data_IF_852512342554
#
_entry.id   IF_852512342554
#
_cell.length_a   1.000
_cell.length_b   1.000
_cell.length_c   1.000
_cell.angle_alpha   90.00
_cell.angle_beta   90.00
_cell.angle_gamma   90.00
#
_symmetry.space_group_name_H-M   'P 1'
#
loop_
_entity.id
_entity.type
_entity.pdbx_description
1 polymer ?
#
# COMPACT_ATOMS: atom_id res chain seq x y z
N UNK A 1 -5.49 -12.16 -17.89
CA UNK A 1 -6.52 -12.50 -17.19
C UNK A 1 -7.59 -11.76 -17.00
N UNK A 2 -8.94 -12.31 -17.93
CA UNK A 2 -9.96 -11.21 -16.92
C UNK A 2 -10.84 -11.82 -15.69
N UNK A 3 -11.39 -11.33 -15.13
CA UNK A 3 -12.00 -11.82 -14.44
C UNK A 3 -14.00 -11.56 -14.06
N UNK A 4 -14.64 -11.78 -13.70
CA UNK A 4 -15.71 -11.26 -13.82
C UNK A 4 -16.77 -12.09 -12.77
N UNK A 5 -17.58 -10.61 -11.99
CA UNK A 5 -18.43 -10.80 -11.19
C UNK A 5 -19.35 -11.85 -11.35
N UNK A 6 -19.38 -13.03 -10.35
CA UNK A 6 -20.54 -14.05 -10.35
C UNK A 6 -21.55 -13.98 -9.47
N UNK A 7 -22.83 -13.49 -10.54
CA UNK A 7 -23.98 -12.91 -9.95
C UNK A 7 -24.37 -13.49 -8.75
N UNK A 8 -25.37 -12.99 -7.64
CA UNK A 8 -25.91 -13.57 -6.38
C UNK A 8 -24.89 -13.73 -5.22
N UNK A 9 -23.02 -13.64 -5.37
CA UNK A 9 -22.59 -14.13 -4.72
C UNK A 9 -21.13 -13.21 -4.59
N UNK A 10 -21.54 -12.42 -3.73
CA UNK A 10 -20.65 -11.61 -3.22
C UNK A 10 -19.14 -11.70 -2.97
N UNK A 11 -18.25 -11.12 -3.64
CA UNK A 11 -17.13 -11.21 -3.71
C UNK A 11 -16.42 -12.36 -4.20
N UNK A 12 -17.12 -13.52 -5.21
CA UNK A 12 -16.52 -13.96 -5.80
C UNK A 12 -16.58 -13.82 -7.59
N UNK A 13 -14.98 -14.22 -7.98
CA UNK A 13 -15.21 -14.12 -9.36
C UNK A 13 -14.60 -15.41 -10.25
N UNK A 14 -14.91 -15.15 -10.86
CA UNK A 14 -14.67 -16.34 -12.15
C UNK A 14 -13.91 -15.79 -13.45
N UNK A 15 -13.20 -16.78 -14.39
CA UNK A 15 -12.65 -16.23 -15.50
C UNK A 15 -13.33 -17.38 -16.36
N UNK A 16 -13.41 -16.97 -17.56
CA UNK A 16 -14.32 -18.04 -18.79
C UNK A 16 -13.78 -19.42 -19.06
N UNK A 17 -12.22 -19.76 -18.32
CA UNK A 17 -11.80 -21.33 -18.56
C UNK A 17 -12.51 -21.58 -17.19
N UNK A 18 -12.86 -21.26 -16.24
CA UNK A 18 -13.58 -21.99 -15.22
C UNK A 18 -12.83 -21.80 -13.85
N UNK A 19 -11.96 -20.99 -13.34
CA UNK A 19 -11.31 -20.33 -12.54
C UNK A 19 -12.17 -19.90 -11.82
N UNK A 20 -12.02 -19.82 -10.09
CA UNK A 20 -12.76 -18.99 -9.25
C UNK A 20 -12.09 -18.25 -8.23
N UNK A 21 -11.99 -17.37 -8.30
CA UNK A 21 -11.21 -16.15 -7.30
C UNK A 21 -12.09 -15.92 -6.24
N UNK A 22 -11.50 -15.61 -5.23
CA UNK A 22 -12.52 -15.17 -3.76
C UNK A 22 -11.43 -13.64 -3.64
N UNK A 23 -12.31 -12.37 -3.18
CA UNK A 23 -12.00 -11.60 -3.03
C UNK A 23 -11.00 -11.17 -1.51
N UNK A 24 -9.97 -11.02 -0.95
CA UNK A 24 -9.79 -10.72 0.47
C UNK A 24 -10.10 -9.55 0.75
N UNK A 25 -10.80 -9.09 1.41
CA UNK A 25 -10.74 -7.79 1.91
C UNK A 25 -10.36 -7.28 3.01
N UNK A 26 -9.42 -6.14 2.70
CA UNK A 26 -8.31 -5.83 4.14
C UNK A 26 -9.19 -5.36 4.99
N UNK A 27 -7.98 -4.67 6.17
CA UNK A 27 -8.46 -3.77 7.36
C UNK A 27 -7.71 -3.06 7.45
N UNK A 28 -8.42 -1.81 8.08
CA UNK A 28 -7.66 -1.58 8.60
C UNK A 28 -6.73 -1.45 9.62
N UNK A 29 -5.31 -1.26 9.84
CA UNK A 29 -3.97 -1.36 10.54
C UNK A 29 -3.47 -0.27 11.68
N UNK A 30 -2.87 -0.44 12.16
CA UNK A 30 -2.04 0.62 13.32
C UNK A 30 -1.62 1.25 12.11
N UNK A 31 -1.70 2.86 12.30
CA UNK A 31 -1.29 3.93 11.15
C UNK A 31 -1.73 4.36 10.43
N UNK A 32 -3.15 4.02 10.09
CA UNK A 32 -3.78 3.94 8.80
C UNK A 32 -4.27 3.17 7.89
N UNK A 33 -3.71 2.27 7.75
CA UNK A 33 -2.32 1.52 6.66
C UNK A 33 -3.88 0.58 6.73
N UNK A 34 -3.87 0.11 5.56
CA UNK A 34 -4.74 -1.08 5.08
C UNK A 34 -4.14 -2.77 4.62
N UNK A 35 -4.25 -3.33 5.23
CA UNK A 35 -3.55 -4.55 5.53
C UNK A 35 -4.72 -5.73 5.07
N UNK A 36 -3.97 -7.16 4.33
CA UNK A 36 -4.73 -8.15 4.11
C UNK A 36 -3.99 -9.69 4.55
N UNK A 37 -4.78 -10.31 5.41
CA UNK A 37 -4.41 -11.46 6.12
C UNK A 37 -4.34 -13.06 4.77
N UNK A 38 -3.39 -13.31 4.47
CA UNK A 38 -3.20 -13.88 3.61
C UNK A 38 -2.90 -15.55 3.74
N UNK A 39 -2.32 -16.69 2.91
CA UNK A 39 -2.71 -17.90 3.01
C UNK A 39 -1.28 -18.15 3.86
N UNK A 40 -0.76 -17.45 3.48
CA UNK A 40 0.84 -18.18 4.28
C UNK A 40 0.79 -17.78 5.94
N UNK A 41 -0.10 -17.14 6.28
CA UNK A 41 -0.15 -17.12 8.21
C UNK A 41 0.23 -16.10 8.59
N UNK A 42 0.45 -15.11 7.09
CA UNK A 42 0.88 -13.18 7.81
C UNK A 42 0.24 -12.40 7.23
N UNK A 43 0.09 -11.32 7.83
CA UNK A 43 -0.60 -9.97 7.48
C UNK A 43 0.64 -9.36 6.56
N UNK A 44 -0.23 -8.68 5.83
CA UNK A 44 0.55 -7.80 4.49
C UNK A 44 0.05 -6.36 4.28
N UNK A 45 0.75 -5.56 4.14
CA UNK A 45 0.16 -4.15 4.02
C UNK A 45 -0.35 -4.32 2.62
N UNK A 46 -1.06 -3.59 2.06
CA UNK A 46 -1.81 -4.18 0.83
C UNK A 46 -1.14 -2.87 -0.35
N UNK A 47 -0.47 -1.98 0.49
CA UNK A 47 0.20 -0.62 -0.48
C UNK A 47 1.29 -1.66 -1.01
N UNK A 48 2.28 -2.13 -0.02
CA UNK A 48 3.39 -3.00 0.25
C UNK A 48 3.37 -4.39 -1.55
N UNK A 49 1.94 -4.85 -1.57
CA UNK A 49 1.85 -5.73 -2.00
C UNK A 49 1.96 -5.17 -3.53
N UNK A 50 1.03 -4.31 -3.57
CA UNK A 50 0.58 -3.79 -4.80
C UNK A 50 2.09 -3.27 -5.40
N UNK A 51 2.46 -2.50 -5.11
CA UNK A 51 3.97 -2.55 -5.13
C UNK A 51 4.66 -3.26 -5.52
N UNK A 52 4.99 -4.19 -5.02
CA UNK A 52 6.03 -5.37 -5.16
C UNK A 52 5.34 -6.22 -6.20
N UNK A 53 3.99 -6.13 -7.02
CA UNK A 53 3.59 -6.81 -8.04
C UNK A 53 3.76 -5.88 -8.81
N UNK A 54 3.59 -4.40 -8.89
CA UNK A 54 3.36 -3.97 -10.75
C UNK A 54 4.74 -2.99 -10.34
N UNK A 55 5.23 -2.54 -9.71
CA UNK A 55 6.25 -1.41 -9.47
C UNK A 55 7.47 -2.05 -9.50
N UNK A 56 8.30 -1.63 -10.65
CA UNK A 56 9.77 -2.12 -10.45
C UNK A 56 10.90 -0.88 -9.32
N UNK A 57 11.47 -1.62 -8.89
CA UNK A 57 12.55 -0.87 -7.93
C UNK A 57 13.74 -1.71 -8.02
N UNK A 58 14.25 -0.99 -9.01
CA UNK A 58 15.85 -1.35 -9.26
C UNK A 58 16.71 -0.62 -8.45
N UNK A 59 16.41 0.49 -7.63
CA UNK A 59 17.35 1.03 -6.51
C UNK A 59 16.98 0.29 -5.05
N UNK A 60 16.56 -0.42 -5.24
CA UNK A 60 15.54 -1.58 -3.97
C UNK A 60 15.80 -0.53 -2.65
N UNK A 61 14.88 0.39 -3.45
CA UNK A 61 14.39 1.78 -2.22
C UNK A 61 13.26 0.30 -1.27
N UNK A 62 13.09 0.92 0.40
CA UNK A 62 12.96 0.23 1.51
C UNK A 62 11.49 0.32 1.36
N UNK A 63 11.10 2.05 1.07
CA UNK A 63 9.59 2.10 1.57
C UNK A 63 8.67 2.61 0.23
N UNK A 64 7.42 2.32 0.76
CA UNK A 64 5.78 3.03 -0.46
C UNK A 64 5.44 3.56 0.23
N UNK A 65 5.57 4.49 -0.63
CA UNK A 65 4.77 5.99 -0.66
C UNK A 65 3.25 6.27 -1.36
N UNK A 66 1.96 6.69 -0.78
CA UNK A 66 0.83 7.08 -1.18
C UNK A 66 0.91 8.55 -1.62
N UNK A 67 1.05 8.75 -3.01
CA UNK A 67 1.01 10.07 -3.72
C UNK A 67 0.22 10.88 -3.20
N UNK A 68 -0.54 10.67 -3.10
CA UNK A 68 -1.77 11.34 -2.46
C UNK A 68 -2.14 11.60 -0.76
N UNK A 69 -1.48 11.32 -0.04
CA UNK A 69 -1.05 11.10 1.28
C UNK A 69 -2.44 10.12 1.47
N UNK A 70 -2.99 9.36 0.96
CA UNK A 70 -4.45 8.60 1.51
C UNK A 70 -3.47 7.31 1.42
N UNK A 71 -3.56 6.61 2.52
CA UNK A 71 -3.38 5.10 3.00
C UNK A 71 -3.98 4.11 2.46
N UNK A 72 -4.95 4.78 2.46
CA UNK A 72 -6.71 3.41 1.90
C UNK A 72 -6.54 3.64 0.38
N UNK A 73 -5.78 4.39 -0.66
CA UNK A 73 -5.60 4.98 -1.85
C UNK A 73 -4.80 4.00 -2.64
N UNK A 74 -4.83 2.52 -2.19
CA UNK A 74 -3.97 1.47 -3.12
C UNK A 74 -3.83 1.75 -4.27
N UNK A 75 -4.39 2.34 -5.09
CA UNK A 75 -4.47 2.65 -6.54
C UNK A 75 -2.49 1.76 -7.17
N UNK A 76 -2.77 1.68 -8.22
CA UNK A 76 -1.10 1.52 -8.66
C UNK A 76 -0.56 2.79 -8.79
N UNK A 77 -1.03 3.70 -9.55
CA UNK A 77 -0.76 4.86 -10.15
C UNK A 77 -0.54 5.87 -8.84
N UNK A 78 -1.29 5.60 -7.40
CA UNK A 78 -0.91 6.28 -6.62
C UNK A 78 0.03 5.74 -5.80
N UNK A 79 1.30 4.30 -6.31
CA UNK A 79 2.25 4.17 -5.17
C UNK A 79 3.53 4.34 -6.30
N UNK A 80 4.47 4.53 -5.07
CA UNK A 80 5.97 4.86 -5.32
C UNK A 80 6.53 4.45 -4.17
N UNK A 81 8.09 3.71 -5.20
CA UNK A 81 8.73 3.37 -4.08
C UNK A 81 9.93 4.79 -3.97
N UNK A 82 9.92 4.48 -2.24
CA UNK A 82 10.84 5.69 -1.70
C UNK A 82 11.80 5.25 -0.88
N UNK A 83 12.70 6.37 -0.66
CA UNK A 83 13.73 6.14 0.79
C UNK A 83 13.26 6.59 1.33
N UNK A 84 13.53 6.38 2.61
CA UNK A 84 12.77 7.15 4.16
C UNK A 84 12.64 8.10 4.23
N UNK A 85 14.15 9.21 4.12
CA UNK A 85 14.25 10.43 3.56
C UNK A 85 13.32 11.20 3.02
N UNK A 86 12.81 10.37 1.61
CA UNK A 86 12.13 11.01 0.60
C UNK A 86 10.22 10.81 1.37
N UNK A 87 9.88 9.79 2.11
CA UNK A 87 8.52 9.21 2.22
C UNK A 87 8.14 10.63 3.77
N UNK A 88 9.19 10.91 4.50
CA UNK A 88 9.35 11.84 5.59
C UNK A 88 9.39 13.33 4.74
N UNK A 89 9.94 13.57 4.16
CA UNK A 89 9.43 14.84 2.90
C UNK A 89 8.53 14.96 2.59
N UNK A 90 7.75 14.03 1.38
CA UNK A 90 6.91 14.26 0.97
C UNK A 90 5.79 14.42 2.38
N UNK A 91 5.72 13.70 3.41
CA UNK A 91 4.94 13.60 4.24
C UNK A 91 4.51 15.20 4.63
N UNK A 92 5.62 15.84 5.22
CA UNK A 92 5.90 17.21 5.84
C UNK A 92 5.36 18.17 4.63
N UNK A 93 5.51 17.53 3.25
CA UNK A 93 5.37 18.82 2.05
C UNK A 93 3.56 18.45 1.57
N UNK A 94 2.79 17.46 1.90
CA UNK A 94 1.31 17.31 1.93
C UNK A 94 1.00 17.56 3.70
N UNK A 95 1.20 18.35 4.29
CA UNK A 95 0.91 18.71 5.55
C UNK A 95 0.47 17.49 6.38
N UNK A 96 0.53 16.32 6.17
CA UNK A 96 0.39 14.91 7.04
C UNK A 96 1.77 15.22 8.40
N UNK A 97 2.22 15.84 8.42
CA UNK A 97 2.94 15.66 9.63
C UNK A 97 3.41 16.99 9.83
N UNK A 98 3.17 17.38 11.16
CA UNK A 98 3.58 19.34 11.15
C UNK A 98 5.06 18.91 11.64
N UNK A 99 6.22 19.89 11.23
CA UNK A 99 7.75 20.34 11.41
C UNK A 99 7.96 20.13 12.64
N UNK A 100 7.21 20.21 13.73
CA UNK A 100 7.40 19.98 14.93
C UNK A 100 7.72 18.40 15.26
N UNK A 101 6.97 17.61 14.87
CA UNK A 101 7.17 16.13 14.97
C UNK A 101 8.12 15.67 14.04
N UNK A 102 8.66 16.08 13.06
CA UNK A 102 9.68 15.72 12.22
C UNK A 102 10.63 16.12 12.88
N UNK A 103 11.21 17.26 13.64
CA UNK A 103 12.21 17.39 14.58
C UNK A 103 12.49 16.49 15.29
N UNK A 104 11.37 16.26 16.00
CA UNK A 104 11.40 15.78 17.48
C UNK A 104 12.70 13.93 16.73
N UNK A 105 11.60 13.55 15.67
CA UNK A 105 11.94 11.87 15.13
C UNK A 105 13.06 12.51 14.52
N UNK A 106 13.58 13.33 13.89
CA UNK A 106 14.54 13.45 12.53
C UNK A 106 15.77 13.78 13.33
N UNK A 107 15.55 14.67 14.16
CA UNK A 107 16.84 15.79 14.76
C UNK A 107 18.21 15.02 14.82
N UNK A 108 18.21 13.92 15.51
CA UNK A 108 19.35 13.35 15.38
C UNK A 108 19.91 12.54 14.41
N UNK A 109 19.54 12.58 13.30
CA UNK A 109 19.66 12.32 12.11
C UNK A 109 19.76 13.10 10.79
N UNK A 110 19.21 13.88 10.89
CA UNK A 110 18.93 14.51 9.97
C UNK A 110 19.90 15.71 9.03
N UNK A 111 20.70 15.40 9.76
CA UNK A 111 21.13 16.43 9.49
C UNK A 111 21.95 15.52 9.35
#
# INVERSE_FOLDING_TARGET
>A
MEIFKIPDVDGYYITKDGKIFKEIKGREVSGGYMSAHLRNGKDHKIHRLVAKTFIPNPNNLPQVNHKDGNKKNNDVDNLEWISRSGNIRHAYDNGLINKDNISAGVKGHTK
#
